data_IF_918476119377
#
_entry.id   IF_918476119377
#
_cell.length_a   1.000
_cell.length_b   1.000
_cell.length_c   1.000
_cell.angle_alpha   90.00
_cell.angle_beta   90.00
_cell.angle_gamma   90.00
#
_symmetry.space_group_name_H-M   'P 1'
#
loop_
_entity.id
_entity.type
_entity.pdbx_description
1 polymer ?
#
# COMPACT_ATOMS: atom_id res chain seq x y z
N UNK A 1 -4.56 1.43 10.61
CA UNK A 1 -3.05 1.00 9.99
C UNK A 1 -2.20 2.00 10.46
N UNK A 2 -1.10 2.07 11.20
CA UNK A 2 -0.31 2.64 11.13
C UNK A 2 0.12 3.27 10.13
N UNK A 3 0.74 4.27 10.10
CA UNK A 3 1.73 4.67 8.15
C UNK A 3 2.71 3.93 7.77
N UNK A 4 2.36 3.37 6.95
CA UNK A 4 2.98 2.41 6.16
C UNK A 4 4.55 3.17 5.38
N UNK A 5 5.38 3.33 6.22
CA UNK A 5 6.44 3.21 5.86
C UNK A 5 7.11 3.00 4.31
N UNK A 6 7.77 3.43 3.83
CA UNK A 6 8.96 2.81 2.48
C UNK A 6 9.54 1.68 3.41
N UNK A 7 10.40 1.97 4.19
CA UNK A 7 11.37 0.95 5.21
C UNK A 7 10.35 -0.32 5.26
N UNK A 8 9.08 -0.10 5.88
CA UNK A 8 8.37 -1.46 5.67
C UNK A 8 7.91 -1.94 4.43
N UNK A 9 8.19 -1.30 3.57
CA UNK A 9 7.87 -1.86 2.14
C UNK A 9 9.04 -2.44 1.32
N UNK A 10 9.89 -2.25 1.64
CA UNK A 10 11.53 -2.59 0.62
C UNK A 10 11.84 -3.98 1.15
N UNK A 11 11.58 -4.85 2.09
CA UNK A 11 11.69 -5.62 2.60
C UNK A 11 10.55 -7.14 2.46
N UNK A 12 8.91 -6.41 1.93
CA UNK A 12 8.39 -7.23 1.58
C UNK A 12 8.39 -7.81 0.42
N UNK A 13 8.16 -8.73 -0.41
CA UNK A 13 7.37 -9.78 -1.79
C UNK A 13 6.30 -9.12 -2.36
N UNK A 14 6.91 -9.28 -3.42
CA UNK A 14 6.12 -8.12 -4.70
C UNK A 14 4.17 -8.62 -4.74
N UNK A 15 4.20 -10.06 -4.29
CA UNK A 15 2.69 -10.67 -3.96
C UNK A 15 2.59 -9.66 -2.79
N UNK A 16 3.22 -9.73 -1.49
CA UNK A 16 2.54 -9.20 -0.24
C UNK A 16 2.22 -7.61 -0.69
N UNK A 17 2.98 -7.33 -1.22
CA UNK A 17 2.17 -5.39 -1.97
C UNK A 17 1.21 -5.74 -2.47
N UNK A 18 1.03 -6.24 -3.43
CA UNK A 18 -0.25 -6.78 -4.10
C UNK A 18 -1.34 -6.88 -2.85
N UNK A 19 -1.03 -7.66 -2.23
CA UNK A 19 -2.18 -7.85 -0.82
C UNK A 19 -2.05 -6.49 0.41
N UNK A 20 -1.26 -6.04 0.13
CA UNK A 20 -1.76 -4.83 1.16
C UNK A 20 -2.14 -3.49 0.20
N UNK A 21 -1.82 -3.84 -0.86
CA UNK A 21 -2.64 -2.29 -2.16
C UNK A 21 -4.33 -3.04 -1.95
N UNK A 22 -4.62 -4.14 -2.04
CA UNK A 22 -6.03 -4.98 -1.83
C UNK A 22 -6.48 -4.05 -0.51
N UNK A 23 -6.01 -4.66 0.35
CA UNK A 23 -6.55 -4.23 2.28
C UNK A 23 -6.39 -2.77 2.32
N UNK A 24 -5.29 -2.14 1.51
CA UNK A 24 -5.57 -0.62 1.69
C UNK A 24 -7.28 0.47 0.75
N UNK A 25 -7.18 -0.87 -0.33
CA UNK A 25 -8.50 -0.32 -1.20
C UNK A 25 -9.89 -0.51 -0.39
N UNK A 26 -9.82 -2.12 0.41
CA UNK A 26 -10.98 -2.41 1.18
C UNK A 26 -11.10 -1.21 2.56
N UNK A 27 -10.09 -1.12 3.08
CA UNK A 27 -10.19 0.22 4.11
C UNK A 27 -10.86 1.59 3.86
N UNK A 28 -10.56 1.90 2.57
CA UNK A 28 -10.77 3.17 1.32
C UNK A 28 -12.75 2.96 1.72
N UNK A 29 -12.84 1.54 1.14
CA UNK A 29 -14.48 1.58 0.92
C UNK A 29 -15.14 1.09 2.18
N UNK A 30 -14.75 0.72 3.27
CA UNK A 30 -15.60 0.51 4.58
C UNK A 30 -15.12 2.09 5.51
N UNK A 31 -14.32 2.99 5.03
CA UNK A 31 -13.96 3.92 5.64
C UNK A 31 -15.16 5.40 5.42
N UNK A 32 -15.17 6.09 6.45
CA UNK A 32 -16.38 7.22 6.41
C UNK A 32 -15.55 8.14 5.62
N UNK A 33 -15.85 9.52 4.79
CA UNK A 33 -15.27 10.28 4.14
C UNK A 33 -14.43 11.15 5.28
N UNK A 34 -13.60 11.72 5.19
CA UNK A 34 -12.35 12.34 5.82
C UNK A 34 -11.99 11.55 7.06
N UNK A 35 -12.42 10.40 7.11
CA UNK A 35 -12.01 9.52 8.39
C UNK A 35 -9.95 9.48 8.40
N UNK A 36 -9.87 9.81 9.61
CA UNK A 36 -8.01 9.10 9.37
C UNK A 36 -7.56 7.77 8.83
N UNK A 37 -8.31 6.82 9.26
CA UNK A 37 -8.60 5.76 8.09
C UNK A 37 -8.44 5.89 6.90
N UNK A 38 -9.41 6.47 6.23
CA UNK A 38 -9.11 6.75 4.44
C UNK A 38 -8.04 7.77 4.12
N UNK A 39 -7.34 8.27 5.24
CA UNK A 39 -6.02 9.21 4.78
C UNK A 39 -5.22 8.42 4.86
N UNK A 40 -4.83 7.39 6.00
CA UNK A 40 -3.84 6.58 6.31
C UNK A 40 -3.59 5.66 4.95
N UNK A 41 -5.33 5.35 4.66
CA UNK A 41 -4.96 3.72 3.09
C UNK A 41 -4.66 4.72 2.28
N UNK A 42 -5.11 5.87 1.82
CA UNK A 42 -4.54 6.85 0.56
C UNK A 42 -3.33 6.62 1.05
N UNK A 43 -2.19 7.25 1.58
CA UNK A 43 -0.76 7.37 2.26
C UNK A 43 -0.23 5.93 1.80
N UNK A 44 -0.87 5.03 2.31
CA UNK A 44 -0.56 3.32 2.18
C UNK A 44 -0.08 3.05 0.73
N UNK A 45 -1.28 3.58 -0.21
CA UNK A 45 -2.04 2.78 -1.30
C UNK A 45 -0.27 4.21 -2.57
N UNK A 46 -0.27 5.12 -2.01
CA UNK A 46 0.75 6.23 -2.25
C UNK A 46 2.28 5.43 -2.27
N UNK A 47 2.42 4.70 -0.89
CA UNK A 47 3.82 4.20 -0.90
C UNK A 47 4.19 3.09 -1.32
N UNK A 48 2.83 2.05 -1.50
CA UNK A 48 3.11 0.74 -2.08
C UNK A 48 2.87 0.95 -3.43
N UNK A 49 1.81 2.22 -4.37
CA UNK A 49 2.45 2.26 -5.48
C UNK A 49 4.10 2.35 -6.21
N UNK A 50 4.32 3.22 -5.12
CA UNK A 50 5.79 4.13 -5.05
C UNK A 50 6.61 2.90 -5.57
N UNK A 51 6.54 1.66 -4.34
CA UNK A 51 7.54 0.84 -4.18
C UNK A 51 7.44 -0.24 -5.51
N UNK A 52 6.21 -0.69 -5.90
CA UNK A 52 6.13 -1.21 -7.01
C UNK A 52 6.88 -0.37 -8.40
N UNK A 53 6.57 0.72 -8.39
CA UNK A 53 7.08 1.31 -9.26
C UNK A 53 8.66 1.16 -9.39
N UNK A 54 9.32 1.51 -8.22
CA UNK A 54 10.54 1.24 -7.98
C UNK A 54 11.22 -0.24 -8.60
N UNK A 55 10.51 -1.21 -8.15
CA UNK A 55 10.29 -2.72 -8.77
C UNK A 55 10.82 -2.77 -10.25
N UNK A 56 10.07 -1.87 -10.63
CA UNK A 56 9.87 -1.88 -12.27
C UNK A 56 8.94 -3.71 -12.81
N UNK A 57 8.69 -3.23 -13.67
CA UNK A 57 7.61 -4.52 -14.81
C UNK A 57 7.92 -6.00 -14.54
N UNK A 58 9.45 -6.44 -14.01
CA UNK A 58 9.78 -7.33 -13.99
C UNK A 58 9.39 -8.25 -12.91
N UNK A 59 9.18 -9.47 -13.10
CA UNK A 59 9.23 -10.74 -11.84
C UNK A 59 9.73 -11.15 -11.14
N UNK A 60 9.72 -11.54 -10.15
CA UNK A 60 10.92 -12.50 -9.41
C UNK A 60 10.96 -13.58 -10.05
N UNK A 61 12.93 -13.90 -9.91
CA UNK A 61 13.61 -14.58 -10.85
C UNK A 61 13.39 -15.28 -12.22
#
# INVERSE_FOLDING_TARGET
MHGLTTSDLVWRPTAELHGLLRAAFNMIAASTPDSPNRRAALAAITAIRRELARRGPNPGP
#
